data_IF_252929808219
#
_entry.id   IF_252929808219
#
_cell.length_a   1.000
_cell.length_b   1.000
_cell.length_c   1.000
_cell.angle_alpha   90.00
_cell.angle_beta   90.00
_cell.angle_gamma   90.00
#
_symmetry.space_group_name_H-M   'P 1'
#
loop_
_entity.id
_entity.type
_entity.pdbx_description
1 polymer ?
#
# COMPACT_ATOMS: atom_id res chain seq x y z
N UNK A 1 -18.17 -4.68 24.20
CA UNK A 1 -17.49 -5.33 22.92
C UNK A 1 -17.98 -4.00 22.06
N UNK A 2 -17.42 -3.18 21.39
CA UNK A 2 -17.48 -1.92 20.56
C UNK A 2 -17.52 -2.68 19.32
N UNK A 3 -18.25 -2.44 18.55
CA UNK A 3 -18.40 -3.24 16.48
C UNK A 3 -18.14 -1.60 16.16
N UNK A 4 -16.81 -1.47 15.15
CA UNK A 4 -16.86 -0.32 14.49
C UNK A 4 -17.00 -0.72 13.38
N UNK A 5 -18.49 0.22 13.05
CA UNK A 5 -18.98 0.10 11.81
C UNK A 5 -18.10 0.16 10.28
N UNK A 6 -17.14 1.24 10.53
CA UNK A 6 -16.20 1.32 9.53
C UNK A 6 -15.24 0.27 9.03
N UNK A 7 -15.06 -0.23 10.02
CA UNK A 7 -13.76 -1.50 9.76
C UNK A 7 -14.94 -3.02 9.09
N UNK A 8 -16.52 -2.84 9.48
CA UNK A 8 -16.94 -3.76 8.88
C UNK A 8 -17.05 -3.79 7.34
N UNK A 9 -17.17 -2.37 6.82
CA UNK A 9 -17.39 -1.65 5.98
C UNK A 9 -15.95 -2.45 5.24
N UNK A 10 -14.89 -1.79 5.48
CA UNK A 10 -13.99 -2.57 5.01
C UNK A 10 -13.56 -3.62 5.36
N UNK A 11 -13.73 -4.26 5.67
CA UNK A 11 -13.97 -5.73 5.88
C UNK A 11 -14.09 -6.25 4.49
N UNK A 12 -15.60 -6.08 4.35
CA UNK A 12 -16.65 -6.33 3.10
C UNK A 12 -16.49 -5.79 2.10
N UNK A 13 -15.64 -4.59 1.59
CA UNK A 13 -15.13 -4.21 0.36
C UNK A 13 -14.06 -5.18 -0.23
N UNK A 14 -13.18 -5.20 1.05
CA UNK A 14 -11.44 -6.02 1.09
C UNK A 14 -11.74 -7.48 0.37
N UNK A 15 -12.98 -8.36 1.10
CA UNK A 15 -13.59 -9.57 0.59
C UNK A 15 -14.11 -9.51 -0.20
N UNK A 16 -14.88 -9.04 -0.73
CA UNK A 16 -15.79 -8.64 -2.67
C UNK A 16 -14.49 -8.74 -3.38
N UNK A 17 -13.43 -7.77 -3.13
CA UNK A 17 -12.64 -7.66 -3.76
C UNK A 17 -11.65 -8.75 -4.46
N UNK A 18 -11.40 -9.55 -3.05
CA UNK A 18 -10.32 -10.70 -3.12
C UNK A 18 -11.15 -12.10 -3.76
N UNK A 19 -12.21 -12.20 -3.36
CA UNK A 19 -13.49 -13.39 -4.37
C UNK A 19 -13.16 -12.81 -5.58
N UNK A 20 -13.43 -11.80 -5.88
CA UNK A 20 -13.15 -11.61 -7.45
C UNK A 20 -12.19 -12.08 -8.02
N UNK A 21 -10.83 -12.08 -7.37
CA UNK A 21 -9.76 -12.65 -7.84
C UNK A 21 -9.26 -13.74 -7.23
N UNK A 22 -10.40 -14.74 -6.47
CA UNK A 22 -9.95 -16.42 -6.44
C UNK A 22 -8.72 -16.29 -5.23
N UNK A 23 -9.18 -14.95 -4.49
CA UNK A 23 -8.04 -14.97 -3.48
C UNK A 23 -6.17 -15.53 -4.29
N UNK A 24 -6.58 -15.19 -5.40
CA UNK A 24 -5.02 -15.06 -5.77
C UNK A 24 -4.50 -14.12 -6.03
N UNK A 25 -3.51 -14.19 -4.56
CA UNK A 25 -2.89 -12.59 -4.25
C UNK A 25 -2.05 -12.16 -5.65
N UNK A 26 -1.09 -13.05 -6.47
CA UNK A 26 -0.78 -12.32 -7.57
C UNK A 26 -1.46 -11.87 -8.73
N UNK A 27 -2.43 -12.67 -9.02
CA UNK A 27 -3.56 -12.20 -9.59
C UNK A 27 -4.22 -9.72 -9.81
N UNK A 28 -4.36 -10.22 -7.93
CA UNK A 28 -4.66 -8.81 -7.46
C UNK A 28 -3.43 -8.13 -7.91
N UNK A 29 -2.02 -8.02 -7.83
CA UNK A 29 -1.02 -7.64 -7.80
C UNK A 29 -0.74 -7.25 -8.92
N UNK A 30 -1.09 -8.35 -9.89
CA UNK A 30 -0.64 -8.51 -11.69
C UNK A 30 -1.89 -6.92 -12.27
N UNK A 31 -3.20 -7.47 -11.26
CA UNK A 31 -3.91 -5.86 -12.46
C UNK A 31 -3.51 -4.85 -11.58
N UNK A 32 -3.59 -4.36 -10.48
CA UNK A 32 -2.93 -3.08 -10.05
C UNK A 32 -1.83 -2.92 -10.62
N UNK A 33 -0.97 -3.46 -11.02
CA UNK A 33 0.69 -3.01 -11.60
C UNK A 33 -0.34 -2.61 -13.06
N UNK A 34 -1.26 -3.61 -14.07
CA UNK A 34 -1.61 -2.69 -14.87
C UNK A 34 -2.44 -1.38 -15.03
N UNK A 35 -3.33 -1.25 -13.87
CA UNK A 35 -3.86 -0.22 -13.51
C UNK A 35 -2.70 1.03 -13.66
N UNK A 36 -2.06 0.43 -12.79
CA UNK A 36 -1.22 1.85 -12.50
C UNK A 36 -0.10 2.00 -13.82
N UNK A 37 -0.14 1.06 -14.74
CA UNK A 37 0.51 1.73 -15.77
C UNK A 37 -0.51 2.27 -16.58
N UNK A 38 -1.36 2.17 -16.80
CA UNK A 38 -3.14 3.24 -17.16
C UNK A 38 -2.87 4.19 -16.85
N UNK A 39 -2.72 4.92 -15.56
CA UNK A 39 -3.24 5.80 -15.04
C UNK A 39 -1.96 6.71 -15.08
N UNK A 40 -1.45 6.95 -16.36
CA UNK A 40 -0.95 8.05 -17.04
C UNK A 40 0.16 9.00 -16.17
N UNK A 41 0.45 8.63 -14.93
CA UNK A 41 1.08 9.18 -13.65
C UNK A 41 2.32 8.57 -14.32
N UNK A 42 3.45 9.84 -13.98
CA UNK A 42 4.78 9.25 -13.60
C UNK A 42 5.38 8.26 -12.40
N UNK A 43 5.53 7.08 -12.29
CA UNK A 43 6.36 5.85 -11.39
C UNK A 43 7.28 6.73 -11.13
N UNK A 44 7.70 6.74 -9.83
CA UNK A 44 9.06 7.83 -9.38
C UNK A 44 9.80 6.26 -8.45
N UNK A 45 10.54 5.77 -8.51
CA UNK A 45 11.10 4.73 -7.25
C UNK A 45 12.17 5.65 -6.58
N UNK A 46 12.20 6.05 -5.32
CA UNK A 46 12.57 6.82 -4.26
C UNK A 46 13.39 5.45 -3.43
N UNK A 47 15.20 5.66 -3.88
CA UNK A 47 15.93 5.03 -3.15
C UNK A 47 15.42 5.14 -1.34
N UNK A 48 15.33 4.83 -0.31
CA UNK A 48 14.69 4.76 0.93
C UNK A 48 15.71 5.36 1.84
N UNK A 49 15.40 7.02 2.35
CA UNK A 49 16.03 7.49 2.88
C UNK A 49 17.18 7.19 3.68
N UNK A 50 18.56 7.49 3.63
CA UNK A 50 19.35 6.91 4.31
C UNK A 50 19.20 7.77 5.71
N UNK A 51 19.47 6.33 6.74
CA UNK A 51 19.78 6.65 8.01
C UNK A 51 19.92 7.75 8.26
N UNK A 52 19.38 9.33 9.04
CA UNK A 52 20.08 10.34 9.58
C UNK A 52 21.25 9.59 10.52
N UNK A 53 22.76 9.91 10.42
CA UNK A 53 23.24 9.58 11.19
C UNK A 53 23.17 11.04 12.23
N UNK A 54 23.33 10.51 13.51
CA UNK A 54 23.38 11.33 14.94
C UNK A 54 24.04 12.30 14.35
N UNK A 55 23.52 13.65 14.61
CA UNK A 55 24.93 15.42 14.75
C UNK A 55 26.24 14.71 15.54
N UNK A 56 26.88 15.01 15.63
CA UNK A 56 28.17 15.08 16.56
C UNK A 56 28.11 15.97 17.17
N UNK A 57 28.00 15.40 18.81
CA UNK A 57 27.98 16.63 20.53
C UNK A 57 28.71 17.09 20.59
N UNK A 58 29.43 18.24 19.46
CA UNK A 58 30.51 19.05 19.56
C UNK A 58 30.54 20.00 18.42
N UNK A 59 29.35 21.03 18.56
CA UNK A 59 29.04 22.59 18.19
C UNK A 59 28.18 23.08 19.33
N UNK A 60 29.17 23.73 19.89
CA UNK A 60 29.43 25.12 20.95
C UNK A 60 29.36 26.38 19.88
#
# INVERSE_FOLDING_TARGET
MWRDEILEEIYTIREEHARAFNYDLKAICDDLRKRQATSGRKMISKSLREPRLPKPLNTW
#
